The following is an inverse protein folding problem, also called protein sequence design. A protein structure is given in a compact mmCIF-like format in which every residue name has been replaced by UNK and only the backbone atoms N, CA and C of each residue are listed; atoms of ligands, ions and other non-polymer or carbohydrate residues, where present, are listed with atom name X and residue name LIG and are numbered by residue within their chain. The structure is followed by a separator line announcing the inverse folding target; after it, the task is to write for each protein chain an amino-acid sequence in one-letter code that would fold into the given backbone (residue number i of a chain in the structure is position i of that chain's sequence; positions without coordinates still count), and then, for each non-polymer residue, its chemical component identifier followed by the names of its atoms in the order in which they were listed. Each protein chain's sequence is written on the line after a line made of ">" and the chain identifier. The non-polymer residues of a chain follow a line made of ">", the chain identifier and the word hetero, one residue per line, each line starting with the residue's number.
data_IF_162214289430
#
_entry.id   IF_162214289430
#
_cell.length_a   1.000
_cell.length_b   1.000
_cell.length_c   1.000
_cell.angle_alpha   90.00
_cell.angle_beta   90.00
_cell.angle_gamma   90.00
#
_symmetry.space_group_name_H-M   'P 1'
#
loop_
_entity.id
_entity.type
_entity.pdbx_description
1 polymer ?
#
# COMPACT_ATOMS: atom_id res chain seq x y z
N UNK A 1 -28.72 -12.28 -2.36
CA UNK A 1 -28.69 -13.25 -1.44
C UNK A 1 -27.41 -13.77 -1.05
N UNK A 2 -26.84 -13.97 0.04
CA UNK A 2 -25.41 -14.60 -0.06
C UNK A 2 -25.81 -16.10 0.41
N UNK A 3 -25.16 -16.66 -0.35
CA UNK A 3 -25.23 -18.08 -0.56
C UNK A 3 -25.09 -18.88 1.30
N UNK A 4 -25.68 -19.18 1.87
CA UNK A 4 -25.45 -19.63 2.82
C UNK A 4 -26.53 -19.28 4.28
N UNK A 5 -28.14 -19.58 4.09
CA UNK A 5 -28.98 -19.49 4.62
C UNK A 5 -28.44 -20.15 5.83
N UNK A 6 -28.73 -19.09 7.36
CA UNK A 6 -29.16 -19.72 8.38
C UNK A 6 -28.50 -20.13 9.62
N UNK A 7 -26.99 -19.55 9.51
CA UNK A 7 -26.54 -19.34 10.44
C UNK A 7 -26.12 -17.88 11.11
N UNK A 8 -26.66 -17.83 12.84
CA UNK A 8 -26.50 -16.52 13.13
C UNK A 8 -24.89 -15.22 12.52
N UNK A 9 -24.96 -14.15 12.69
CA UNK A 9 -23.97 -13.90 12.04
C UNK A 9 -22.78 -13.71 13.07
N UNK A 10 -21.74 -14.16 12.62
CA UNK A 10 -20.16 -14.84 13.42
C UNK A 10 -20.23 -13.56 13.97
N UNK A 11 -19.40 -13.33 14.91
CA UNK A 11 -18.78 -12.10 15.60
C UNK A 11 -18.26 -11.35 14.37
N UNK A 12 -17.29 -12.69 13.49
CA UNK A 12 -16.68 -11.95 12.41
C UNK A 12 -17.39 -11.25 11.43
N UNK A 13 -18.09 -12.12 11.19
CA UNK A 13 -19.37 -11.27 10.18
C UNK A 13 -19.78 -9.71 10.88
N UNK A 14 -20.06 -9.64 12.07
CA UNK A 14 -20.64 -7.94 12.60
C UNK A 14 -19.33 -7.18 12.76
N UNK A 15 -18.41 -7.70 13.00
CA UNK A 15 -17.18 -6.79 12.96
C UNK A 15 -16.77 -6.46 11.14
N UNK A 16 -16.85 -6.99 10.43
CA UNK A 16 -16.51 -6.96 8.84
C UNK A 16 -17.86 -6.46 8.00
N UNK A 17 -18.82 -6.95 8.19
CA UNK A 17 -20.27 -6.62 8.05
C UNK A 17 -20.63 -4.92 8.25
N UNK A 18 -19.48 -4.30 8.49
CA UNK A 18 -19.86 -2.76 8.77
C UNK A 18 -20.68 -2.06 8.05
N UNK A 19 -21.47 -2.73 6.79
CA UNK A 19 -22.54 -2.30 5.84
C UNK A 19 -23.90 -2.14 6.40
N UNK A 20 -23.88 -2.37 7.09
CA UNK A 20 -25.46 -2.11 7.94
C UNK A 20 -25.61 -0.78 9.37
N UNK A 21 -23.91 -0.91 9.87
CA UNK A 21 -24.55 -0.40 10.93
C UNK A 21 -23.78 1.23 10.73
N UNK A 22 -23.93 1.82 9.68
CA UNK A 22 -23.81 3.70 9.88
C UNK A 22 -24.35 3.74 8.58
N UNK A 23 -25.39 2.89 7.72
CA UNK A 23 -26.21 3.74 6.67
C UNK A 23 -25.88 4.01 5.71
N UNK A 24 -24.35 4.42 5.56
CA UNK A 24 -23.71 4.74 4.49
C UNK A 24 -23.57 4.49 3.01
N UNK A 25 -23.23 4.34 2.20
CA UNK A 25 -23.43 3.55 0.74
C UNK A 25 -22.18 3.05 0.46
N UNK A 26 -21.03 2.86 1.72
CA UNK A 26 -19.64 2.43 1.23
C UNK A 26 -19.67 1.56 1.47
N UNK A 27 -18.57 0.05 1.17
CA UNK A 27 -18.24 -0.58 1.40
C UNK A 27 -17.29 -0.85 2.91
N UNK A 28 -17.25 -1.86 3.65
CA UNK A 28 -16.37 -1.36 4.98
C UNK A 28 -15.15 -1.62 4.92
N UNK A 29 -14.50 -1.81 3.69
CA UNK A 29 -13.16 -1.88 3.11
C UNK A 29 -12.70 -0.82 2.91
N UNK A 30 -13.43 0.51 2.84
CA UNK A 30 -12.97 2.27 2.29
C UNK A 30 -12.98 2.45 3.51
N UNK A 31 -14.02 2.41 4.94
CA UNK A 31 -13.81 2.54 6.14
C UNK A 31 -11.96 2.29 6.67
N UNK A 32 -11.84 0.88 6.72
CA UNK A 32 -10.71 0.65 6.99
C UNK A 32 -9.49 1.23 6.42
N UNK A 33 -9.53 1.64 5.51
CA UNK A 33 -8.35 2.18 4.42
C UNK A 33 -8.21 3.59 5.15
N UNK A 34 -9.36 4.09 4.91
CA UNK A 34 -9.43 6.05 5.62
C UNK A 34 -8.79 5.76 7.01
N UNK A 35 -9.33 4.90 7.92
CA UNK A 35 -8.89 5.03 9.26
C UNK A 35 -7.08 4.34 9.59
N UNK A 36 -6.81 3.29 8.13
CA UNK A 36 -5.44 3.47 8.37
C UNK A 36 -4.22 4.59 8.11
N UNK A 37 -5.16 5.08 6.76
CA UNK A 37 -4.08 6.08 6.20
C UNK A 37 -4.16 7.34 7.20
N UNK A 38 -5.07 7.71 8.44
CA UNK A 38 -5.40 8.57 9.15
C UNK A 38 -4.11 8.14 10.43
N UNK A 39 -4.04 6.89 10.67
CA UNK A 39 -3.29 6.36 11.67
C UNK A 39 -1.89 6.26 11.46
N UNK A 40 -1.44 6.18 10.20
CA UNK A 40 -0.16 6.01 9.56
C UNK A 40 0.48 7.47 9.48
N UNK A 41 -0.53 8.45 9.11
CA UNK A 41 -0.52 9.63 8.72
C UNK A 41 0.24 10.58 10.31
N UNK A 42 -0.59 10.15 11.25
CA UNK A 42 -0.19 10.51 12.23
C UNK A 42 0.95 10.02 12.78
N UNK A 43 1.30 8.72 12.81
CA UNK A 43 3.04 7.64 13.49
C UNK A 43 3.41 8.54 12.20
N UNK A 44 3.52 8.87 11.07
CA UNK A 44 4.45 9.67 10.13
C UNK A 44 4.57 11.17 10.66
N UNK A 45 3.95 11.41 10.81
CA UNK A 45 4.17 13.20 10.59
C UNK A 45 4.11 13.53 12.39
N UNK A 46 3.51 12.88 13.33
CA UNK A 46 3.81 13.47 14.95
C UNK A 46 4.76 12.40 15.90
N UNK A 47 5.07 11.35 15.64
CA UNK A 47 6.08 10.83 16.38
C UNK A 47 7.54 10.81 15.93
N UNK A 48 8.25 10.34 17.04
CA UNK A 48 9.66 10.29 16.84
C UNK A 48 10.25 9.01 15.86
N UNK A 49 9.28 8.41 15.87
CA UNK A 49 9.32 7.20 15.07
C UNK A 49 9.33 7.06 13.56
N UNK A 50 8.21 7.98 13.25
CA UNK A 50 8.08 8.75 11.89
C UNK A 50 9.54 9.44 11.00
N UNK A 51 10.37 10.12 12.11
CA UNK A 51 11.44 10.80 11.59
C UNK A 51 12.55 9.74 11.27
N UNK A 52 12.51 8.79 12.52
CA UNK A 52 13.57 7.54 12.37
C UNK A 52 13.24 7.00 10.86
N UNK A 53 11.89 6.45 10.91
CA UNK A 53 12.01 5.96 9.76
C UNK A 53 12.04 6.46 8.19
N UNK A 54 12.22 8.15 8.27
CA UNK A 54 12.87 8.92 6.99
C UNK A 54 14.50 9.07 6.91
N UNK A 55 14.59 8.92 8.37
CA UNK A 55 16.44 9.15 8.28
C UNK A 55 17.11 8.01 8.14
N UNK A 56 16.26 6.57 8.41
CA UNK A 56 16.89 5.52 8.32
C UNK A 56 16.46 5.16 6.91
N UNK A 57 16.01 5.60 6.09
CA UNK A 57 15.66 5.35 4.36
C UNK A 57 16.27 6.16 3.82
N UNK A 58 16.80 7.39 4.35
CA UNK A 58 17.81 8.39 3.73
C UNK A 58 19.13 7.91 3.50
N UNK A 59 19.80 8.12 4.61
CA UNK A 59 21.33 7.43 5.16
C UNK A 59 21.07 7.00 6.46
N UNK A 60 20.99 5.34 5.96
CA UNK A 60 21.22 4.49 7.66
C UNK A 60 22.84 4.42 8.42
N UNK A 61 23.71 5.17 7.32
CA UNK A 61 24.61 5.24 8.34
C UNK A 61 24.98 6.18 9.05
N UNK A 62 24.66 7.60 8.40
CA UNK A 62 24.06 8.77 9.11
C UNK A 62 23.39 8.74 10.13
N UNK A 63 22.16 7.82 9.90
CA UNK A 63 21.23 7.75 10.90
C UNK A 63 21.60 6.87 11.97
N UNK A 64 22.43 6.07 12.04
CA UNK A 64 23.18 4.93 12.88
C UNK A 64 23.84 5.99 14.13
N UNK A 65 24.91 6.97 13.64
CA UNK A 65 25.74 7.89 14.26
C UNK A 65 24.84 8.81 14.68
N UNK A 66 24.25 9.17 14.59
CA UNK A 66 23.24 10.41 14.97
C UNK A 66 21.85 9.65 16.67
N UNK A 67 22.32 8.05 16.37
CA UNK A 67 21.17 7.27 17.50
C UNK A 67 20.36 6.57 17.24
N UNK A 68 19.75 6.47 15.95
CA UNK A 68 18.55 5.83 15.41
C UNK A 68 18.67 4.51 15.74
N UNK A 69 18.00 3.36 15.71
CA UNK A 69 18.21 2.13 15.79
C UNK A 69 17.40 1.63 14.20
N UNK A 70 18.40 2.17 13.63
CA UNK A 70 18.17 0.83 11.87
C UNK A 70 17.57 -0.13 12.33
N UNK A 71 18.25 -1.22 12.06
CA UNK A 71 18.10 -2.25 12.82
C UNK A 71 16.55 -2.19 13.23
N UNK A 72 15.99 -2.15 14.17
CA UNK A 72 14.58 -2.09 15.07
C UNK A 72 13.54 -1.29 14.14
N UNK A 73 13.73 0.02 13.59
CA UNK A 73 12.88 0.52 12.21
C UNK A 73 13.04 -0.33 11.49
N UNK A 74 13.82 -1.18 10.73
CA UNK A 74 13.72 -1.82 9.68
C UNK A 74 12.60 -3.26 10.04
N UNK A 75 12.71 -3.80 11.10
CA UNK A 75 12.29 -4.96 11.74
C UNK A 75 10.65 -4.71 11.99
N UNK A 76 10.41 -3.38 12.40
CA UNK A 76 9.14 -3.21 12.82
C UNK A 76 8.14 -2.47 11.71
N UNK A 77 9.31 -2.22 10.67
CA UNK A 77 8.08 -1.49 8.95
C UNK A 77 7.82 -2.99 8.38
N UNK A 78 8.54 -3.79 8.64
CA UNK A 78 8.35 -5.43 7.69
C UNK A 78 7.52 -5.99 8.34
N UNK A 79 7.08 -6.01 9.80
CA UNK A 79 5.74 -6.68 10.85
C UNK A 79 4.88 -5.87 10.64
N UNK A 80 4.65 -4.49 10.45
CA UNK A 80 3.59 -4.09 10.08
C UNK A 80 3.16 -4.15 8.48
N UNK A 81 4.16 -4.04 7.54
CA UNK A 81 3.92 -4.34 6.53
C UNK A 81 3.42 -5.50 6.28
N UNK A 82 3.88 -6.81 6.64
CA UNK A 82 3.12 -8.39 6.96
C UNK A 82 1.87 -8.21 7.38
N UNK A 83 1.76 -7.88 8.62
CA UNK A 83 0.59 -7.60 8.78
C UNK A 83 -0.81 -6.72 8.26
N UNK A 84 -0.52 -6.21 7.76
CA UNK A 84 -1.57 -5.50 7.04
C UNK A 84 -1.74 -6.19 5.61
N UNK A 85 -0.59 -7.05 5.15
CA UNK A 85 -0.67 -7.59 3.68
C UNK A 85 -1.93 -8.94 4.42
N UNK A 86 -1.53 -9.57 5.53
CA UNK A 86 -2.16 -10.67 6.34
C UNK A 86 -3.67 -10.12 6.41
N UNK A 87 -3.73 -8.97 6.52
CA UNK A 87 -5.50 -8.42 7.29
C UNK A 87 -6.29 -7.92 5.97
N UNK A 88 -5.16 -7.83 4.69
CA UNK A 88 -5.54 -7.57 3.47
C UNK A 88 -6.00 -8.69 2.97
N UNK A 89 -5.60 -10.20 3.18
CA UNK A 89 -5.94 -11.39 2.36
C UNK A 89 -6.99 -11.71 2.94
N UNK A 90 -7.44 -11.54 4.26
CA UNK A 90 -8.37 -12.13 4.97
C UNK A 90 -9.45 -11.34 4.53
N UNK A 91 -9.36 -9.78 4.12
CA UNK A 91 -10.85 -8.88 4.10
C UNK A 91 -11.01 -9.65 2.36
N UNK A 92 -9.70 -9.92 1.36
CA UNK A 92 -10.32 -10.42 0.04
C UNK A 92 -10.74 -11.80 -0.01
N UNK A 93 -10.88 -12.46 0.76
CA UNK A 93 -11.29 -14.23 1.38
C UNK A 93 -12.36 -13.88 1.76
N UNK A 94 -12.92 -13.01 2.74
CA UNK A 94 -14.35 -13.04 2.67
C UNK A 94 -15.43 -11.93 2.00
N UNK A 95 -15.15 -11.09 1.21
CA UNK A 95 -15.04 -10.60 0.31
C UNK A 95 -15.90 -10.81 -1.40
N UNK A 96 -14.61 -12.01 -1.46
CA UNK A 96 -14.84 -12.83 -2.60
C UNK A 96 -15.45 -14.56 -2.44
N UNK A 97 -15.74 -14.37 -1.37
CA UNK A 97 -16.68 -15.88 -0.87
C UNK A 97 -15.97 -17.00 -0.88
N UNK A 98 -14.78 -17.03 -2.04
CA UNK A 98 -13.21 -18.00 -2.29
C UNK A 98 -12.03 -17.80 -2.01
N UNK A 99 -11.32 -18.93 -1.78
CA UNK A 99 -10.12 -18.64 -1.53
C UNK A 99 -9.42 -19.11 -2.99
N UNK A 100 -8.37 -18.03 -3.84
CA UNK A 100 -8.26 -18.30 -5.02
C UNK A 100 -6.41 -18.31 -4.51
N UNK A 101 -5.62 -19.39 -4.68
CA UNK A 101 -4.23 -19.16 -4.24
C UNK A 101 -3.15 -18.26 -5.19
N UNK A 102 -3.62 -17.52 -6.64
CA UNK A 102 -2.72 -16.81 -7.60
C UNK A 102 -3.74 -15.59 -6.95
N UNK A 103 -4.90 -15.02 -5.95
CA UNK A 103 -5.03 -13.87 -5.93
C UNK A 103 -4.33 -12.70 -4.98
N UNK A 104 -3.15 -13.32 -4.73
CA UNK A 104 -1.90 -12.69 -4.20
C UNK A 104 -0.84 -12.60 -5.45
N UNK A 105 -1.16 -12.86 -6.35
CA UNK A 105 0.17 -13.26 -7.53
C UNK A 105 0.37 -11.70 -8.04
N UNK A 106 1.96 -11.20 -8.17
CA UNK A 106 1.98 -9.66 -7.99
C UNK A 106 1.70 -8.43 -7.64
N UNK A 107 0.64 -8.40 -6.41
CA UNK A 107 0.49 -7.61 -5.35
C UNK A 107 1.24 -6.52 -5.44
N UNK A 108 2.44 -7.10 -5.14
CA UNK A 108 3.86 -6.69 -4.65
C UNK A 108 4.04 -5.47 -5.74
N UNK A 109 3.92 -5.78 -6.99
CA UNK A 109 4.42 -4.64 -7.83
C UNK A 109 3.48 -3.66 -7.69
N UNK A 110 2.42 -3.86 -7.80
CA UNK A 110 0.84 -3.08 -7.65
C UNK A 110 1.07 -2.63 -6.30
N UNK A 111 1.66 -2.65 -5.09
CA UNK A 111 1.74 -2.05 -4.32
C UNK A 111 2.96 -0.85 -4.36
N UNK A 112 4.21 -1.12 -4.97
CA UNK A 112 5.38 -0.28 -5.48
C UNK A 112 4.83 1.10 -6.21
N UNK A 113 4.36 0.51 -7.72
CA UNK A 113 3.78 1.48 -8.37
C UNK A 113 3.18 2.57 -7.62
N UNK A 114 1.38 1.68 -6.92
CA UNK A 114 0.84 2.95 -6.59
C UNK A 114 1.94 4.02 -5.71
N UNK A 115 2.80 3.81 -4.12
CA UNK A 115 3.46 4.41 -4.49
C UNK A 115 4.88 5.59 -4.76
N UNK A 116 4.62 4.56 -5.99
CA UNK A 116 5.61 4.96 -7.11
C UNK A 116 4.70 6.81 -7.50
N UNK A 117 3.41 6.16 -7.88
CA UNK A 117 2.88 7.16 -8.42
C UNK A 117 2.45 8.18 -7.55
N UNK A 118 2.29 7.64 -6.47
CA UNK A 118 2.27 8.59 -5.08
C UNK A 118 2.80 9.29 -4.43
N UNK A 119 4.61 9.34 -5.65
CA UNK A 119 5.91 10.38 -5.32
C UNK A 119 6.28 9.67 -4.22
N UNK A 120 6.46 8.47 -3.37
CA UNK A 120 7.77 7.62 -2.75
C UNK A 120 8.38 7.18 -3.64
N UNK A 121 9.92 7.70 -2.90
CA UNK A 121 10.84 7.71 -3.34
C UNK A 121 11.50 6.14 -3.27
N UNK A 122 11.34 5.21 -4.21
CA UNK A 122 12.15 3.71 -4.18
C UNK A 122 13.25 3.72 -3.39
N UNK A 123 14.10 4.82 -3.45
CA UNK A 123 15.53 4.51 -2.41
C UNK A 123 15.05 4.84 -1.49
N UNK A 124 14.21 5.30 -1.01
CA UNK A 124 14.02 5.93 1.12
C UNK A 124 13.93 6.63 1.15
N UNK A 125 14.30 7.84 1.94
CA UNK A 125 14.19 8.84 2.68
C UNK A 125 12.80 9.99 2.67
N UNK A 126 12.06 9.80 1.81
CA UNK A 126 11.29 10.62 1.24
C UNK A 126 10.05 9.84 0.50
N UNK A 127 8.75 10.43 0.62
CA UNK A 127 7.36 10.00 0.83
C UNK A 127 6.26 10.49 1.83
N UNK A 128 4.93 10.71 1.44
CA UNK A 128 3.68 11.17 2.43
C UNK A 128 3.26 9.74 2.07
N UNK A 129 2.06 9.90 3.23
CA UNK A 129 1.29 9.11 3.24
C UNK A 129 -0.02 9.44 2.36
N UNK A 130 -0.31 10.71 2.32
CA UNK A 130 -1.44 11.62 1.30
C UNK A 130 -1.15 11.44 -0.06
N UNK A 131 0.14 11.26 -0.49
CA UNK A 131 0.66 11.23 -1.89
C UNK A 131 0.47 9.51 -1.99
N UNK A 132 0.87 8.46 -1.39
CA UNK A 132 0.58 7.12 -1.38
C UNK A 132 -0.55 6.60 -1.81
N UNK A 133 -1.97 7.19 -0.89
CA UNK A 133 -2.97 6.80 -0.99
C UNK A 133 -3.57 7.70 -1.92
N UNK A 134 -3.27 8.86 -2.44
CA UNK A 134 -3.78 9.36 -4.13
C UNK A 134 -2.99 8.74 -5.00
N UNK A 135 -1.98 8.05 -4.91
CA UNK A 135 -1.24 7.34 -5.74
C UNK A 135 -1.92 5.77 -6.16
N UNK A 136 -2.63 4.89 -4.91
CA UNK A 136 -2.84 3.57 -4.81
C UNK A 136 -4.80 3.90 -5.38
N UNK A 137 -5.50 5.07 -5.03
CA UNK A 137 -6.74 5.38 -5.68
C UNK A 137 -6.32 5.57 -7.09
N UNK A 138 -5.41 6.26 -7.77
CA UNK A 138 -5.35 6.56 -8.84
C UNK A 138 -4.87 5.41 -10.08
N UNK A 139 -3.69 4.29 -9.25
CA UNK A 139 -3.64 2.95 -9.63
C UNK A 139 -4.70 2.26 -9.96
N UNK A 140 -5.56 2.09 -8.84
CA UNK A 140 -6.79 1.58 -8.44
C UNK A 140 -8.01 1.73 -9.97
N UNK A 141 -8.08 3.14 -10.12
CA UNK A 141 -8.75 2.98 -11.43
C UNK A 141 -8.17 2.62 -12.71
N UNK A 142 -7.02 3.08 -12.78
CA UNK A 142 -5.95 2.87 -13.96
C UNK A 142 -6.48 1.38 -14.37
N UNK A 143 -5.82 0.23 -13.08
CA UNK A 143 -6.07 -0.88 -13.15
C UNK A 143 -7.66 -1.37 -13.60
N UNK A 144 -8.74 -0.69 -12.92
CA UNK A 144 -9.68 -1.24 -13.44
C UNK A 144 -10.24 -0.43 -14.57
N UNK A 145 -10.13 0.10 -15.36
CA UNK A 145 -10.19 1.10 -16.00
C UNK A 145 -9.30 0.01 -17.75
N UNK A 146 -8.42 -0.72 -17.40
CA UNK A 146 -7.72 -1.65 -18.14
C UNK A 146 -8.34 -2.51 -18.63
N UNK A 147 -8.84 -3.27 -17.71
CA UNK A 147 -9.71 -4.48 -17.91
C UNK A 147 -11.55 -3.97 -18.86
N UNK A 148 -11.65 -2.63 -19.66
CA UNK A 148 -12.49 -2.27 -20.64
C UNK A 148 -11.96 -1.94 -21.47
N UNK A 149 -10.68 -2.08 -21.68
CA UNK A 149 -10.23 -2.11 -22.80
C UNK A 149 -9.41 -3.57 -24.25
N UNK A 150 -10.46 -3.98 -24.92
CA UNK A 150 -10.10 -5.00 -25.32
C UNK A 150 -8.98 -5.57 -26.31
N UNK A 151 -8.14 -4.31 -26.05
CA UNK A 151 -6.99 -4.74 -26.65
C UNK A 151 -5.91 -4.56 -26.11
N UNK A 152 -6.22 -4.92 -24.66
CA UNK A 152 -4.99 -4.93 -23.24
C UNK A 152 -5.33 -6.44 -22.74
N UNK A 153 -3.88 -6.86 -22.65
CA UNK A 153 -3.90 -8.23 -22.42
C UNK A 153 -3.22 -7.77 -21.11
N UNK A 154 -3.98 -8.63 -19.83
CA UNK A 154 -3.54 -8.52 -18.66
C UNK A 154 -2.09 -8.68 -18.82
N UNK A 155 -0.96 -9.63 -19.52
CA UNK A 155 0.34 -9.12 -19.46
C UNK A 155 1.14 -8.03 -20.39
N UNK A 156 0.06 -6.88 -21.19
CA UNK A 156 0.82 -5.68 -21.11
C UNK A 156 0.71 -4.82 -20.00
N UNK A 157 -0.34 -4.97 -19.69
CA UNK A 157 -0.61 -3.95 -18.28
C UNK A 157 0.44 -4.57 -16.97
N UNK A 158 0.86 -5.80 -17.32
CA UNK A 158 2.45 -6.03 -16.19
C UNK A 158 3.49 -5.55 -16.80
N UNK A 159 3.89 -4.80 -18.34
CA UNK A 159 5.16 -5.03 -18.63
C UNK A 159 4.92 -3.30 -18.36
N UNK A 160 3.96 -2.31 -18.88
CA UNK A 160 3.63 -0.96 -18.39
C UNK A 160 3.79 -1.30 -16.94
N UNK A 161 3.74 -1.98 -16.30
CA UNK A 161 4.04 -1.61 -14.55
C UNK A 161 5.49 -1.58 -14.32
N UNK A 162 6.14 -2.18 -14.92
CA UNK A 162 7.28 -2.77 -14.90
C UNK A 162 8.25 -1.69 -15.68
N UNK A 163 7.54 -0.84 -16.69
CA UNK A 163 8.36 -0.14 -17.14
C UNK A 163 8.19 1.69 -15.98
N UNK A 164 6.86 1.27 -15.86
CA UNK A 164 6.27 2.64 -15.04
C UNK A 164 7.77 2.37 -13.66
N UNK A 165 7.80 1.41 -12.88
CA UNK A 165 8.72 1.33 -11.86
C UNK A 165 10.07 1.26 -11.94
N UNK A 166 10.82 0.67 -13.52
CA UNK A 166 11.86 0.89 -14.25
C UNK A 166 12.40 2.17 -14.14
N UNK A 167 11.64 3.12 -14.46
CA UNK A 167 11.44 4.73 -15.40
C UNK A 167 11.34 5.58 -13.79
N UNK A 168 10.33 5.35 -13.09
CA UNK A 168 10.55 5.95 -11.65
C UNK A 168 12.17 5.88 -10.82
N UNK A 169 12.67 4.83 -11.17
CA UNK A 169 13.24 4.63 -10.27
C UNK A 169 15.00 5.04 -11.02
N UNK A 170 15.13 4.97 -12.99
CA UNK A 170 16.08 5.78 -13.35
C UNK A 170 15.94 6.97 -12.99
N UNK A 171 14.50 7.87 -13.57
CA UNK A 171 14.65 9.27 -12.91
C UNK A 171 14.72 9.67 -11.65
N UNK A 172 14.64 8.57 -10.73
CA UNK A 172 15.23 9.15 -8.81
C UNK A 172 16.50 9.04 -9.11
N UNK A 173 17.31 7.84 -9.60
CA UNK A 173 19.29 7.79 -9.74
C UNK A 173 19.23 9.07 -10.71
N UNK A 174 18.92 9.59 -11.26
CA UNK A 174 19.24 10.81 -12.47
C UNK A 174 19.43 11.90 -11.51
N UNK A 175 17.84 12.14 -11.10
CA UNK A 175 17.87 13.50 -10.38
C UNK A 175 18.70 13.23 -9.17
N UNK A 176 19.15 12.38 -8.48
CA UNK A 176 20.27 12.71 -6.87
C UNK A 176 21.30 12.40 -7.79
N UNK A 177 21.85 12.11 -8.73
CA UNK A 177 23.14 12.20 -9.27
C UNK A 177 23.28 13.42 -9.73
N UNK A 178 22.68 14.29 -10.46
CA UNK A 178 22.47 15.86 -10.22
C UNK A 178 22.56 16.71 -9.32
N UNK A 179 22.25 16.24 -8.10
CA UNK A 179 22.16 16.69 -7.09
C UNK A 179 23.49 16.78 -5.86
N UNK A 180 23.91 15.86 -6.41
CA UNK A 180 25.26 15.31 -5.62
C UNK A 180 26.20 15.95 -6.17
N UNK A 181 26.56 16.24 -7.57
CA UNK A 181 27.25 16.81 -8.33
C UNK A 181 27.23 18.09 -8.89
N UNK A 182 26.37 19.10 -7.93
CA UNK A 182 26.19 20.55 -7.98
C UNK A 182 26.19 21.04 -6.73
#
# INVERSE_FOLDING_TARGET
>A
PPPGGGEDPTLIDNIFAFDSAFGLPFDAEVYYFIILIIFIAYLLHRTQYGNWIYASGGDPVAARATGVPVANVKISLFMISTSLACLLGILTVMTSGASDPKAGDFRELHAIAAAVIGGCALTGGYGSVVGAAFGAFIFAIASRGINFVPFIDNNLFRVMLGLLILGSALLNQYLRDRVLKG
#
